data_IF_420143221899
#
_entry.id   IF_420143221899
#
_cell.length_a   1.000
_cell.length_b   1.000
_cell.length_c   1.000
_cell.angle_alpha   90.00
_cell.angle_beta   90.00
_cell.angle_gamma   90.00
#
_symmetry.space_group_name_H-M   'P 1'
#
loop_
_entity.id
_entity.type
_entity.pdbx_description
1 polymer ?
#
# COMPACT_ATOMS: atom_id res chain seq x y z
N UNK A 1 23.22 1.06 -42.19
CA UNK A 1 22.13 0.79 -42.45
C UNK A 1 22.09 1.16 -40.28
N UNK A 2 23.10 -0.03 -39.96
CA UNK A 2 22.95 -0.21 -38.45
C UNK A 2 23.04 1.38 -37.77
N UNK A 3 24.66 1.91 -38.26
CA UNK A 3 24.73 2.78 -37.82
C UNK A 3 23.73 4.23 -37.94
N UNK A 4 22.89 3.87 -38.51
CA UNK A 4 21.78 5.59 -38.86
C UNK A 4 20.34 5.12 -37.60
N UNK A 5 20.41 3.80 -37.46
CA UNK A 5 19.51 3.42 -36.27
C UNK A 5 19.71 4.07 -34.92
N UNK A 6 21.23 3.92 -34.65
CA UNK A 6 21.86 3.93 -33.53
C UNK A 6 20.91 5.43 -32.34
N UNK A 7 21.55 6.77 -33.26
CA UNK A 7 20.61 7.38 -32.74
C UNK A 7 19.57 7.83 -31.83
N UNK A 8 18.37 6.78 -32.72
CA UNK A 8 16.74 6.81 -32.25
C UNK A 8 16.72 5.71 -30.53
N UNK A 9 17.86 4.67 -30.23
CA UNK A 9 17.66 4.05 -29.26
C UNK A 9 18.63 5.49 -28.51
N UNK A 10 19.96 6.00 -28.47
CA UNK A 10 20.39 6.94 -27.78
C UNK A 10 19.03 8.16 -27.44
N UNK A 11 18.19 8.04 -27.78
CA UNK A 11 17.34 9.33 -27.99
C UNK A 11 16.13 8.91 -26.92
N UNK A 12 15.77 7.81 -27.34
CA UNK A 12 14.86 6.55 -26.54
C UNK A 12 15.24 6.38 -25.33
N UNK A 13 16.38 5.84 -25.21
CA UNK A 13 17.32 6.27 -23.83
C UNK A 13 17.02 7.06 -22.96
N UNK A 14 17.49 8.32 -23.21
CA UNK A 14 17.65 10.01 -22.86
C UNK A 14 16.22 10.23 -22.59
N UNK A 15 15.12 9.84 -23.08
CA UNK A 15 13.82 10.07 -23.14
C UNK A 15 13.13 9.32 -21.84
N UNK A 16 13.62 7.86 -21.74
CA UNK A 16 13.31 6.93 -20.51
C UNK A 16 14.12 7.41 -19.28
N UNK A 17 15.16 8.11 -19.30
CA UNK A 17 15.43 8.69 -18.13
C UNK A 17 14.79 9.83 -17.95
N UNK A 18 14.72 10.25 -18.54
CA UNK A 18 13.59 12.12 -18.14
C UNK A 18 12.72 11.88 -17.28
N UNK A 19 11.58 10.66 -18.45
CA UNK A 19 10.83 9.93 -17.82
C UNK A 19 10.99 9.59 -15.83
N UNK A 20 11.53 8.71 -16.00
CA UNK A 20 12.27 8.25 -14.52
C UNK A 20 12.56 9.34 -13.62
N UNK A 21 13.38 10.44 -13.90
CA UNK A 21 13.61 11.36 -12.87
C UNK A 21 11.78 12.29 -12.71
N UNK A 22 11.12 12.24 -13.99
CA UNK A 22 10.11 13.16 -13.51
C UNK A 22 8.74 12.19 -12.40
N UNK A 23 8.90 11.03 -12.15
CA UNK A 23 8.21 10.07 -11.31
C UNK A 23 8.36 9.74 -9.98
N UNK A 24 7.37 10.36 -8.93
CA UNK A 24 7.68 10.62 -7.67
C UNK A 24 7.08 8.69 -7.12
N UNK A 25 7.66 7.98 -7.87
CA UNK A 25 7.30 6.34 -7.19
C UNK A 25 8.86 5.36 -7.69
N UNK A 26 9.18 5.07 -6.81
CA UNK A 26 10.15 4.16 -6.64
C UNK A 26 10.17 3.01 -8.10
N UNK A 27 9.38 2.47 -8.01
CA UNK A 27 9.11 1.37 -8.76
C UNK A 27 8.80 1.54 -10.03
N UNK A 28 7.96 2.77 -10.38
CA UNK A 28 7.80 3.51 -11.76
C UNK A 28 9.30 4.15 -12.23
N UNK A 29 10.36 4.67 -11.53
CA UNK A 29 11.57 5.07 -11.86
C UNK A 29 12.24 3.86 -12.17
N UNK A 30 12.43 1.92 -11.13
CA UNK A 30 13.18 1.25 -11.47
C UNK A 30 12.80 0.88 -12.95
N UNK A 31 11.48 1.35 -12.96
CA UNK A 31 11.31 0.56 -14.67
C UNK A 31 11.38 1.18 -15.25
N UNK A 32 11.58 2.83 -15.63
CA UNK A 32 11.69 3.72 -16.97
C UNK A 32 13.48 3.66 -16.61
N UNK A 33 14.25 3.65 -15.15
CA UNK A 33 15.46 3.53 -15.38
C UNK A 33 15.77 1.85 -16.13
N UNK A 34 15.09 1.06 -16.48
CA UNK A 34 15.85 -0.23 -16.74
C UNK A 34 15.49 -0.23 -18.36
N UNK A 35 14.50 0.19 -18.99
CA UNK A 35 13.98 0.49 -19.96
C UNK A 35 15.83 1.68 -20.42
N UNK A 36 15.70 2.45 -20.39
CA UNK A 36 16.60 3.42 -20.51
C UNK A 36 17.99 2.63 -20.54
N UNK A 37 18.31 1.78 -19.75
CA UNK A 37 19.37 1.16 -20.00
C UNK A 37 19.42 0.28 -20.84
N UNK A 38 18.50 -0.30 -20.82
CA UNK A 38 18.50 -1.51 -22.47
C UNK A 38 18.32 -0.90 -23.40
N UNK A 39 18.02 0.44 -23.90
CA UNK A 39 18.22 1.39 -25.01
C UNK A 39 19.50 1.36 -25.07
N UNK A 40 20.37 2.25 -23.92
CA UNK A 40 21.68 2.82 -24.17
C UNK A 40 22.87 1.39 -24.32
N UNK A 41 22.48 0.49 -23.89
CA UNK A 41 23.40 -0.33 -24.16
C UNK A 41 23.21 -1.06 -25.41
N UNK A 42 21.89 -1.20 -26.27
CA UNK A 42 22.21 -1.51 -27.29
C UNK A 42 22.30 0.02 -28.35
N UNK A 43 22.16 1.05 -27.95
CA UNK A 43 22.81 2.00 -28.56
C UNK A 43 24.75 2.18 -28.56
N UNK A 44 25.01 1.50 -26.62
CA UNK A 44 26.62 1.51 -26.99
C UNK A 44 27.38 0.45 -28.23
N UNK A 45 26.35 -0.87 -28.31
CA UNK A 45 26.69 -1.84 -28.66
C UNK A 45 26.88 -1.36 -30.12
N UNK A 46 25.51 -0.77 -30.85
CA UNK A 46 25.41 -0.44 -32.03
C UNK A 46 27.22 0.37 -32.04
N UNK A 47 27.69 1.34 -31.53
CA UNK A 47 28.63 2.07 -31.56
C UNK A 47 29.72 1.43 -31.10
N UNK A 48 29.86 0.70 -30.78
CA UNK A 48 31.32 0.14 -30.00
C UNK A 48 31.64 0.80 -28.62
N UNK A 49 30.55 1.62 -27.76
CA UNK A 49 30.92 2.51 -26.95
C UNK A 49 31.16 1.73 -25.52
N UNK A 50 31.75 0.87 -25.16
CA UNK A 50 32.50 -0.14 -24.18
C UNK A 50 32.20 0.77 -23.11
N UNK A 51 32.42 1.49 -22.50
CA UNK A 51 32.19 2.20 -21.25
C UNK A 51 30.85 2.43 -21.00
N UNK A 52 30.08 2.93 -21.79
CA UNK A 52 28.38 3.07 -22.18
C UNK A 52 28.00 2.07 -21.95
N UNK A 53 28.25 0.95 -22.47
CA UNK A 53 27.73 -0.25 -22.56
C UNK A 53 27.83 -0.39 -20.86
N UNK A 54 29.54 -1.22 -20.71
CA UNK A 54 29.92 -1.40 -18.80
C UNK A 54 28.65 -0.75 -17.77
N UNK A 55 28.58 0.43 -17.80
CA UNK A 55 27.87 1.18 -17.04
C UNK A 55 26.10 0.89 -17.06
N UNK A 56 25.88 1.03 -18.13
CA UNK A 56 24.17 0.58 -18.29
C UNK A 56 23.98 -0.71 -17.91
N UNK A 57 24.82 -1.79 -18.54
CA UNK A 57 24.47 -3.07 -17.79
C UNK A 57 24.60 -3.25 -16.25
N UNK A 58 25.79 -2.80 -15.74
CA UNK A 58 25.88 -2.43 -13.96
C UNK A 58 24.44 -1.78 -13.55
N UNK A 59 24.03 -0.51 -14.44
CA UNK A 59 22.37 0.06 -13.82
C UNK A 59 21.60 -1.07 -14.04
N UNK A 60 21.22 -1.43 -15.49
CA UNK A 60 20.67 -2.91 -14.75
C UNK A 60 20.26 -3.73 -14.01
N UNK A 61 21.09 -4.16 -13.92
CA UNK A 61 21.46 -5.07 -12.34
C UNK A 61 21.29 -4.82 -11.77
N UNK A 62 21.59 -3.67 -11.03
CA UNK A 62 21.05 -2.90 -10.22
C UNK A 62 19.76 -2.70 -9.64
N UNK A 63 19.23 -2.07 -10.74
CA UNK A 63 17.24 -1.72 -11.61
C UNK A 63 16.87 -2.84 -10.84
N UNK A 64 17.33 -3.75 -11.80
CA UNK A 64 16.38 -5.03 -11.80
C UNK A 64 16.20 -5.46 -9.92
N UNK A 65 17.68 -5.94 -9.79
CA UNK A 65 17.92 -6.20 -8.15
C UNK A 65 16.91 -5.24 -7.12
N UNK A 66 16.85 -4.28 -7.66
CA UNK A 66 15.98 -3.22 -6.11
C UNK A 66 14.73 -3.68 -6.94
N UNK A 67 14.00 -3.69 -7.97
CA UNK A 67 12.63 -4.17 -8.46
C UNK A 67 12.27 -5.35 -7.77
N UNK A 68 12.89 -6.76 -7.54
CA UNK A 68 13.12 -7.74 -7.20
C UNK A 68 12.64 -7.72 -5.62
N UNK A 69 13.62 -6.63 -5.15
CA UNK A 69 13.71 -6.34 -3.92
C UNK A 69 12.21 -5.79 -3.36
N UNK A 70 11.82 -4.84 -3.85
CA UNK A 70 10.33 -4.25 -3.81
C UNK A 70 9.16 -5.07 -4.03
N UNK A 71 9.42 -5.71 -4.81
CA UNK A 71 7.96 -6.89 -5.11
C UNK A 71 7.68 -8.10 -4.71
N UNK A 72 9.18 -8.08 -3.87
CA UNK A 72 9.41 -9.38 -2.57
C UNK A 72 9.44 -8.88 -1.46
N UNK A 73 9.09 -7.69 -1.14
CA UNK A 73 8.52 -7.67 0.17
C UNK A 73 7.23 -7.57 0.54
N UNK A 74 7.43 -8.67 1.97
CA UNK A 74 6.18 -9.04 2.27
C UNK A 74 5.71 -7.60 3.20
N UNK A 75 4.56 -7.38 3.15
CA UNK A 75 4.14 -6.01 4.47
C UNK A 75 4.11 -6.78 5.67
N UNK A 76 4.26 -6.29 6.56
CA UNK A 76 3.88 -7.05 7.70
C UNK A 76 2.56 -6.47 8.22
N UNK A 77 1.46 -7.16 8.65
CA UNK A 77 0.23 -6.15 9.21
C UNK A 77 0.98 -7.30 10.34
N UNK A 78 -0.28 -6.56 11.83
CA UNK A 78 -0.45 -6.78 12.88
C UNK A 78 -1.90 -6.28 13.23
N UNK A 79 -2.37 -6.65 14.32
CA UNK A 79 -3.80 -6.18 14.72
C UNK A 79 -3.64 -6.15 16.58
N UNK A 80 -4.11 -4.99 17.03
CA UNK A 80 -3.72 -4.15 18.19
C UNK A 80 -5.55 -3.84 18.69
N UNK A 81 -5.64 -4.67 19.48
CA UNK A 81 -7.12 -3.87 20.49
C UNK A 81 -6.72 -2.57 21.23
N UNK A 82 -7.76 -1.83 21.21
CA UNK A 82 -7.70 -0.82 22.29
C UNK A 82 -9.28 -0.93 22.67
N UNK A 83 -9.28 -0.15 23.99
CA UNK A 83 -10.84 0.45 24.93
C UNK A 83 -11.06 1.09 24.24
N UNK A 84 -11.09 2.20 23.23
CA UNK A 84 -11.18 3.63 23.51
C UNK A 84 -10.68 4.75 23.64
N UNK A 85 -9.97 4.87 24.49
CA UNK A 85 -9.65 5.69 25.27
C UNK A 85 -7.77 6.40 25.10
N UNK A 86 -7.27 5.53 24.52
CA UNK A 86 -5.57 5.55 24.07
C UNK A 86 -5.55 6.94 22.87
N UNK A 87 -5.02 7.37 23.53
CA UNK A 87 -3.73 8.77 22.99
C UNK A 87 -3.45 8.51 21.01
N UNK A 88 -3.01 7.16 21.23
CA UNK A 88 -2.93 6.88 19.91
C UNK A 88 -4.28 6.83 18.40
N UNK A 89 -5.23 6.01 19.25
CA UNK A 89 -6.16 5.98 18.48
C UNK A 89 -7.35 7.38 18.48
N UNK A 90 -7.44 7.98 19.27
CA UNK A 90 -8.40 9.02 19.45
C UNK A 90 -7.31 10.08 18.82
N UNK A 91 -6.18 10.70 18.50
CA UNK A 91 -5.69 11.57 17.75
C UNK A 91 -5.44 10.67 16.53
N UNK A 92 -5.65 9.29 15.93
CA UNK A 92 -6.15 9.24 14.71
C UNK A 92 -7.81 9.66 14.33
N UNK A 93 -8.26 9.44 14.59
CA UNK A 93 -10.03 10.01 14.54
C UNK A 93 -9.96 10.90 14.69
N UNK A 94 -9.34 12.17 15.32
CA UNK A 94 -9.09 13.19 15.25
C UNK A 94 -8.76 14.12 14.17
N UNK A 95 -7.52 12.94 13.41
CA UNK A 95 -6.94 13.90 12.50
C UNK A 95 -7.32 13.27 11.26
N UNK A 96 -8.38 12.25 10.78
CA UNK A 96 -9.31 11.60 10.02
C UNK A 96 -10.40 11.90 10.08
N UNK A 97 -11.32 12.96 11.09
CA UNK A 97 -12.16 12.94 11.16
C UNK A 97 -13.18 13.64 10.03
N UNK A 98 -12.60 14.46 8.95
CA UNK A 98 -13.36 14.53 7.85
C UNK A 98 -13.38 13.52 6.59
N UNK A 99 -12.23 12.93 6.58
CA UNK A 99 -12.76 11.47 5.87
C UNK A 99 -13.54 10.05 6.48
N UNK A 100 -13.47 10.50 7.92
CA UNK A 100 -14.52 9.19 8.39
C UNK A 100 -15.60 9.74 8.27
N UNK A 101 -15.75 11.16 8.90
CA UNK A 101 -17.51 11.67 9.10
C UNK A 101 -18.18 11.45 7.25
N UNK A 102 -17.49 11.60 6.14
CA UNK A 102 -17.90 11.55 4.82
C UNK A 102 -18.09 10.05 4.71
N UNK A 103 -17.76 8.60 5.28
CA UNK A 103 -18.26 7.68 4.77
C UNK A 103 -19.17 7.39 5.70
N UNK A 104 -18.91 7.75 6.89
CA UNK A 104 -19.31 7.15 8.26
C UNK A 104 -20.22 8.67 8.90
N UNK A 105 -21.29 9.17 8.31
CA UNK A 105 -21.71 10.11 9.22
C UNK A 105 -22.39 10.08 10.54
N UNK A 106 -22.93 8.33 11.14
CA UNK A 106 -23.24 8.09 11.93
C UNK A 106 -22.37 7.59 12.85
N UNK A 107 -21.27 7.68 12.96
CA UNK A 107 -20.22 7.24 13.83
C UNK A 107 -20.00 8.66 14.53
N UNK A 108 -19.69 8.11 16.42
CA UNK A 108 -19.31 8.81 17.23
C UNK A 108 -18.20 8.12 18.04
N UNK A 109 -17.67 8.91 18.87
CA UNK A 109 -15.69 8.45 19.64
C UNK A 109 -16.48 7.64 20.70
N UNK A 110 -18.03 8.32 21.03
CA UNK A 110 -18.08 7.67 22.54
C UNK A 110 -18.57 6.17 22.42
N UNK A 111 -18.84 5.54 21.00
CA UNK A 111 -19.41 4.46 20.80
C UNK A 111 -18.35 3.76 20.65
N UNK A 112 -16.70 3.98 20.54
CA UNK A 112 -16.09 3.07 20.86
C UNK A 112 -15.46 1.97 22.44
N UNK A 113 -16.31 3.20 23.23
CA UNK A 113 -16.21 2.48 24.71
C UNK A 113 -17.25 1.55 25.18
N UNK A 114 -16.42 0.26 25.38
CA UNK A 114 -17.22 -1.18 25.72
C UNK A 114 -17.53 -2.08 24.30
N UNK A 115 -16.60 -1.47 22.73
CA UNK A 115 -17.36 -2.27 21.44
C UNK A 115 -15.60 -3.51 21.68
N UNK A 116 -15.70 -3.82 20.90
CA UNK A 116 -14.69 -4.87 19.67
C UNK A 116 -14.22 -3.93 19.18
N UNK A 117 -12.49 -3.27 19.50
CA UNK A 117 -11.74 -2.41 18.63
C UNK A 117 -10.38 -3.03 18.64
N UNK A 118 -10.13 -2.68 17.16
CA UNK A 118 -8.57 -3.10 17.27
C UNK A 118 -8.54 -2.05 16.05
N UNK A 119 -6.83 -1.86 16.01
CA UNK A 119 -6.30 -0.78 14.85
C UNK A 119 -5.60 -2.66 13.75
N UNK A 120 -5.79 -2.51 12.81
CA UNK A 120 -4.51 -3.03 11.72
C UNK A 120 -3.48 -2.27 11.46
N UNK A 121 -2.36 -2.17 11.62
CA UNK A 121 -0.74 -1.85 11.37
C UNK A 121 -0.70 -2.59 9.94
N UNK A 122 0.24 -1.74 9.32
CA UNK A 122 0.89 -1.95 7.80
C UNK A 122 2.34 -1.55 7.98
N UNK A 123 3.32 -2.34 8.18
CA UNK A 123 4.93 -2.10 8.73
C UNK A 123 4.60 -0.70 9.31
N UNK A 124 3.91 -1.28 11.15
CA UNK A 124 3.72 -0.11 12.21
C UNK A 124 2.70 0.66 11.84
N UNK A 125 2.53 1.09 10.59
CA UNK A 125 1.79 2.39 10.48
C UNK A 125 0.43 2.07 10.28
N UNK A 126 -0.75 2.54 11.33
CA UNK A 126 -1.95 2.13 11.49
C UNK A 126 -2.37 2.23 9.94
N UNK A 127 -2.97 1.58 9.47
CA UNK A 127 -3.35 1.12 8.13
C UNK A 127 -5.28 1.46 8.54
N UNK A 128 -5.99 0.32 9.16
CA UNK A 128 -7.45 0.68 9.59
C UNK A 128 -7.39 0.85 10.88
N UNK A 129 -8.59 1.37 11.21
CA UNK A 129 -9.16 1.29 12.45
C UNK A 129 -10.69 0.56 12.52
N UNK A 130 -11.11 -0.60 13.59
CA UNK A 130 -12.14 -1.14 13.27
C UNK A 130 -13.40 -0.92 14.88
N UNK A 131 -14.30 -0.68 14.65
CA UNK A 131 -15.28 -0.84 16.14
C UNK A 131 -16.70 -1.63 15.82
N UNK A 132 -16.91 -2.41 16.83
CA UNK A 132 -18.01 -3.33 16.75
C UNK A 132 -18.54 -3.34 17.64
N UNK A 133 -19.95 -3.12 17.77
CA UNK A 133 -20.93 -3.68 19.56
C UNK A 133 -20.62 -4.88 19.02
N UNK A 134 -20.25 -5.87 19.72
CA UNK A 134 -20.91 -7.17 20.07
C UNK A 134 -21.79 -7.79 20.99
N UNK A 135 -22.78 -8.44 20.46
CA UNK A 135 -24.27 -8.95 21.14
C UNK A 135 -23.99 -10.28 22.19
N UNK A 136 -24.46 -10.99 22.80
CA UNK A 136 -24.47 -11.88 23.17
C UNK A 136 -24.76 -13.51 22.50
N UNK A 137 -25.17 -13.12 21.04
CA UNK A 137 -25.50 -14.28 20.40
C UNK A 137 -24.18 -14.21 19.23
N UNK A 138 -23.31 -13.21 19.13
CA UNK A 138 -22.19 -13.47 18.51
C UNK A 138 -22.85 -12.09 17.12
N UNK A 139 -23.36 -11.69 16.95
CA UNK A 139 -23.48 -10.43 16.11
C UNK A 139 -22.66 -8.85 16.31
N UNK A 140 -21.68 -9.08 15.74
CA UNK A 140 -21.02 -7.84 16.05
C UNK A 140 -21.35 -6.39 15.02
N UNK A 141 -21.99 -5.68 15.52
CA UNK A 141 -22.79 -4.41 14.64
C UNK A 141 -21.49 -3.42 14.67
N UNK A 142 -20.91 -3.39 13.11
CA UNK A 142 -20.52 -2.02 12.98
C UNK A 142 -20.29 -1.06 12.96
N UNK A 143 -19.68 -0.23 14.05
CA UNK A 143 -19.59 1.43 14.21
C UNK A 143 -18.79 2.20 13.38
N UNK A 144 -17.88 1.26 12.93
CA UNK A 144 -16.63 1.77 12.14
C UNK A 144 -15.51 0.79 11.94
N UNK A 145 -15.35 1.02 10.52
CA UNK A 145 -14.96 0.45 9.51
C UNK A 145 -13.72 0.72 8.73
N UNK A 146 -12.74 1.96 8.87
CA UNK A 146 -11.70 3.12 8.37
C UNK A 146 -11.01 2.35 8.24
N UNK A 147 -10.98 2.47 6.85
CA UNK A 147 -9.12 2.14 5.79
C UNK A 147 -8.62 3.48 5.23
N UNK A 148 -7.35 3.82 5.64
CA UNK A 148 -6.71 4.83 4.78
C UNK A 148 -6.61 4.74 3.57
N UNK A 149 -6.98 5.96 2.61
CA UNK A 149 -6.85 5.81 1.63
C UNK A 149 -6.01 5.10 0.63
N UNK A 150 -4.57 5.58 0.58
CA UNK A 150 -3.30 5.07 0.35
C UNK A 150 -3.30 3.50 0.76
N UNK A 151 -4.47 2.91 1.62
CA UNK A 151 -4.47 0.89 1.47
C UNK A 151 -5.69 0.54 1.52
N UNK A 152 -6.51 1.13 0.90
CA UNK A 152 -7.86 0.66 0.04
C UNK A 152 -7.45 -0.40 -0.82
N UNK A 153 -6.93 -1.40 -0.62
CA UNK A 153 -6.27 -2.03 -1.79
C UNK A 153 -6.55 -3.69 -1.72
N UNK A 154 -7.65 -3.69 -0.95
CA UNK A 154 -8.46 -5.31 -0.03
C UNK A 154 -7.54 -5.95 1.10
N UNK A 155 -5.82 -5.53 0.97
CA UNK A 155 -5.46 -6.66 1.53
C UNK A 155 -5.54 -6.26 3.13
N UNK A 156 -5.65 -5.38 3.56
CA UNK A 156 -6.61 -5.19 4.87
C UNK A 156 -7.28 -5.61 5.27
N UNK A 157 -8.58 -5.97 4.43
CA UNK A 157 -9.97 -6.44 4.64
C UNK A 157 -9.70 -7.89 4.86
N UNK A 158 -8.78 -8.59 3.85
CA UNK A 158 -8.63 -10.26 4.11
C UNK A 158 -7.91 -10.38 5.09
N UNK A 159 -6.40 -9.38 6.03
CA UNK A 159 -5.92 -9.58 6.90
C UNK A 159 -6.93 -9.81 8.13
N UNK A 160 -7.87 -9.10 8.02
CA UNK A 160 -9.03 -9.02 9.29
C UNK A 160 -9.93 -10.32 9.03
N UNK A 161 -10.00 -10.79 7.93
CA UNK A 161 -11.15 -11.69 7.74
C UNK A 161 -10.89 -13.04 7.60
N UNK A 162 -9.69 -13.40 6.76
CA UNK A 162 -8.93 -14.13 6.34
C UNK A 162 -8.29 -14.63 6.92
N UNK A 163 -6.89 -13.95 7.38
CA UNK A 163 -6.19 -14.33 8.78
C UNK A 163 -6.20 -14.31 9.73
N UNK A 164 -6.09 -13.10 10.37
CA UNK A 164 -7.20 -12.77 12.17
C UNK A 164 -8.94 -13.17 12.19
N UNK A 165 -8.77 -14.25 11.17
CA UNK A 165 -10.79 -15.12 11.64
C UNK A 165 -10.73 -15.27 12.88
N UNK A 166 -9.43 -16.38 13.46
CA UNK A 166 -8.82 -17.18 14.39
C UNK A 166 -9.31 -16.25 15.83
N UNK A 167 -8.88 -15.18 16.26
CA UNK A 167 -9.06 -13.55 16.58
C UNK A 167 -10.47 -13.33 16.62
N UNK A 168 -10.85 -12.86 15.81
CA UNK A 168 -12.62 -12.76 15.87
C UNK A 168 -12.93 -13.50 16.39
N UNK A 169 -13.09 -14.96 16.47
CA UNK A 169 -13.67 -16.25 16.55
C UNK A 169 -13.29 -16.14 17.99
N UNK A 170 -12.26 -15.94 18.83
CA UNK A 170 -11.89 -15.98 19.88
C UNK A 170 -12.52 -14.89 21.10
N UNK A 171 -12.75 -13.77 20.33
CA UNK A 171 -13.81 -12.37 20.69
C UNK A 171 -15.11 -13.26 20.69
N UNK A 172 -15.52 -14.07 20.46
CA UNK A 172 -17.11 -14.70 20.07
C UNK A 172 -18.00 -14.12 19.13
N UNK A 173 -17.04 -13.36 17.84
CA UNK A 173 -17.59 -12.83 16.96
C UNK A 173 -18.13 -14.35 15.77
N UNK A 174 -19.69 -14.56 15.56
CA UNK A 174 -19.71 -15.39 15.04
C UNK A 174 -20.33 -14.69 13.35
N UNK A 175 -20.99 -13.78 12.88
CA UNK A 175 -21.36 -13.08 12.35
C UNK A 175 -20.82 -11.29 12.23
N UNK A 176 -20.84 -10.45 10.94
CA UNK A 176 -20.28 -8.92 10.90
C UNK A 176 -21.38 -8.32 10.76
N UNK A 177 -22.14 -7.34 10.84
CA UNK A 177 -23.25 -6.99 10.41
C UNK A 177 -22.85 -5.69 10.14
N UNK A 178 -23.45 -5.27 8.93
CA UNK A 178 -23.26 -3.83 8.22
C UNK A 178 -24.76 -3.09 8.02
N UNK A 179 -25.30 -2.40 9.21
CA UNK A 179 -26.25 -1.67 9.26
C UNK A 179 -26.16 -0.65 8.35
N UNK A 180 -26.80 -0.61 6.93
CA UNK A 180 -26.85 0.11 6.06
C UNK A 180 -28.31 0.74 6.24
N UNK A 181 -27.98 2.43 7.48
CA UNK A 181 -28.98 3.47 7.19
C UNK A 181 -29.40 3.92 6.23
N UNK A 182 -30.65 3.54 5.77
CA UNK A 182 -30.89 4.43 4.68
C UNK A 182 -31.55 5.73 5.36
N UNK A 183 -31.30 6.90 4.89
CA UNK A 183 -32.50 7.96 4.99
C UNK A 183 -33.81 8.03 4.88
#
# INVERSE_FOLDING_TARGET
MLHQIAPYFGYLASLCLIIALLVNNDLKFRWFNSFGNVFFITYAVLLLAIPVMITNVILLCINLYYLIKIYSKKENFDLLEFNGDEKLTSRFIDFYWNDINAYFPNFKPEALQGNLNFVVTRDVVIANIFSAALTNNGDAYVALNYTLPKYRDYKVGTYIFEKEKDFLISKGVKRIVYTMQLE
#
